data_IF_543728711357
#
_entry.id   IF_543728711357
#
_cell.length_a   1.000
_cell.length_b   1.000
_cell.length_c   1.000
_cell.angle_alpha   90.00
_cell.angle_beta   90.00
_cell.angle_gamma   90.00
#
_symmetry.space_group_name_H-M   'P 1'
#
loop_
_entity.id
_entity.type
_entity.pdbx_description
1 polymer ?
#
# COMPACT_ATOMS: atom_id res chain seq x y z
N UNK A 1 -23.33 -13.25 12.48
CA UNK A 1 -22.19 -12.12 13.16
C UNK A 1 -21.29 -11.90 12.38
N UNK A 2 -21.37 -10.52 11.55
CA UNK A 2 -19.68 -9.64 11.06
C UNK A 2 -18.73 -10.02 11.97
N UNK A 3 -17.65 -10.67 11.56
CA UNK A 3 -16.61 -10.61 12.47
C UNK A 3 -15.79 -9.29 12.07
N UNK A 4 -15.56 -8.64 13.42
CA UNK A 4 -14.18 -7.74 12.68
C UNK A 4 -13.38 -8.03 12.60
N UNK A 5 -12.96 -7.05 11.36
CA UNK A 5 -11.21 -6.89 10.63
C UNK A 5 -10.69 -6.62 11.92
N UNK A 6 -9.51 -7.07 12.19
CA UNK A 6 -8.64 -6.73 13.52
C UNK A 6 -8.11 -5.14 12.91
N UNK A 7 -8.45 -4.29 13.53
CA UNK A 7 -7.55 -3.01 13.10
C UNK A 7 -5.95 -3.28 13.31
N UNK A 8 -5.68 -2.72 12.33
CA UNK A 8 -4.38 -2.89 11.97
C UNK A 8 -3.88 -1.24 11.87
N UNK A 9 -3.04 -0.91 12.79
CA UNK A 9 -2.82 0.37 12.49
C UNK A 9 -0.84 0.03 12.33
N UNK A 10 -0.55 0.94 11.28
CA UNK A 10 1.08 0.93 11.27
C UNK A 10 1.07 2.66 10.80
N UNK A 11 2.14 3.38 11.41
CA UNK A 11 2.46 4.61 11.65
C UNK A 11 1.36 5.41 11.35
N UNK A 12 0.67 5.39 12.86
CA UNK A 12 -0.68 6.45 13.00
C UNK A 12 -1.87 6.24 11.98
N UNK A 13 -1.89 4.99 10.97
CA UNK A 13 -2.70 5.24 10.00
C UNK A 13 -3.40 3.53 9.78
N UNK A 14 -4.66 3.49 10.08
CA UNK A 14 -5.24 2.21 10.26
C UNK A 14 -5.90 1.83 8.79
N UNK A 15 -5.38 0.24 8.53
CA UNK A 15 -6.61 0.04 7.18
C UNK A 15 -8.35 -0.38 7.73
N UNK A 16 -8.48 0.08 6.39
CA UNK A 16 -9.88 0.11 6.77
C UNK A 16 -10.48 1.20 6.92
N UNK A 17 -9.86 2.49 7.15
CA UNK A 17 -10.40 3.63 7.79
C UNK A 17 -10.22 3.94 6.41
N UNK A 18 -11.08 5.30 6.21
CA UNK A 18 -10.53 6.69 5.66
C UNK A 18 -9.81 7.41 6.06
N UNK A 19 -8.80 7.96 4.99
CA UNK A 19 -7.64 8.71 5.40
C UNK A 19 -8.47 10.12 5.75
N UNK A 20 -8.11 10.66 6.96
CA UNK A 20 -8.48 11.76 7.10
C UNK A 20 -6.83 13.23 7.48
N UNK A 21 -6.09 12.74 6.76
CA UNK A 21 -5.26 13.80 6.78
C UNK A 21 -5.11 15.21 6.22
N UNK A 22 -4.90 16.34 6.46
CA UNK A 22 -4.67 17.29 6.03
C UNK A 22 -3.48 17.21 5.35
N UNK A 23 -3.41 18.16 3.81
CA UNK A 23 -2.40 18.58 2.96
C UNK A 23 -1.30 18.97 3.53
N UNK A 24 -0.57 18.70 2.87
CA UNK A 24 1.16 19.13 3.53
C UNK A 24 1.03 21.57 3.13
N UNK A 25 0.92 22.01 4.19
CA UNK A 25 0.79 23.51 3.82
C UNK A 25 2.39 23.60 3.30
N UNK A 26 2.98 23.94 2.14
CA UNK A 26 4.01 23.93 1.55
C UNK A 26 4.43 25.44 0.48
N UNK A 27 5.77 26.11 1.23
CA UNK A 27 6.02 27.29 0.68
C UNK A 27 5.76 27.15 -0.95
N UNK A 28 5.48 28.64 -1.55
CA UNK A 28 5.32 28.14 -2.96
C UNK A 28 6.45 28.17 -3.47
N UNK A 29 7.52 28.37 -2.96
CA UNK A 29 8.82 27.90 -3.99
C UNK A 29 8.91 26.22 -3.89
N UNK A 30 8.21 25.61 -2.88
CA UNK A 30 8.36 23.51 -3.03
C UNK A 30 7.33 23.51 -3.74
N UNK A 31 6.34 23.92 -4.01
CA UNK A 31 4.88 23.27 -4.19
C UNK A 31 5.15 22.59 -5.61
N UNK A 32 6.28 22.53 -6.45
CA UNK A 32 6.88 21.67 -7.42
C UNK A 32 7.90 20.81 -7.30
N UNK A 33 8.47 20.95 -6.13
CA UNK A 33 9.84 20.12 -5.52
C UNK A 33 9.40 18.96 -5.47
N UNK A 34 10.24 18.04 -5.44
CA UNK A 34 10.42 16.67 -5.50
C UNK A 34 10.00 16.54 -3.64
N UNK A 35 9.61 15.03 -3.60
CA UNK A 35 8.94 14.82 -2.41
C UNK A 35 10.35 14.89 -1.30
N UNK A 36 11.57 14.45 -1.54
CA UNK A 36 12.54 14.21 -0.72
C UNK A 36 13.01 15.54 -0.50
N UNK A 37 13.22 16.91 -0.98
CA UNK A 37 13.28 17.81 -0.65
C UNK A 37 12.54 19.45 0.08
N UNK A 38 11.35 18.17 0.24
CA UNK A 38 9.88 19.08 0.89
C UNK A 38 10.33 18.27 2.57
N UNK A 39 10.35 16.72 2.80
CA UNK A 39 10.23 16.52 3.64
C UNK A 39 11.10 17.00 5.42
N UNK A 40 12.28 17.37 5.01
CA UNK A 40 12.71 18.29 6.04
C UNK A 40 11.84 19.57 6.55
N UNK A 41 11.11 20.49 5.89
CA UNK A 41 10.55 21.05 6.02
C UNK A 41 9.10 20.82 7.08
N UNK A 42 8.93 19.67 6.87
CA UNK A 42 7.52 18.79 7.35
C UNK A 42 7.55 18.68 9.23
N UNK A 43 6.44 19.32 9.40
CA UNK A 43 6.30 19.41 11.07
C UNK A 43 5.26 18.33 11.66
N UNK A 44 4.71 18.20 10.78
CA UNK A 44 2.98 17.63 11.50
C UNK A 44 3.04 16.49 10.18
N UNK A 45 2.47 15.24 10.71
CA UNK A 45 2.17 14.06 9.50
C UNK A 45 0.84 14.74 8.71
N UNK A 46 0.67 14.97 7.15
CA UNK A 46 0.09 14.95 6.48
C UNK A 46 0.47 14.80 4.69
N UNK A 47 -0.83 14.87 4.00
CA UNK A 47 -0.67 14.20 2.20
C UNK A 47 -0.11 15.02 1.85
N UNK A 48 1.27 14.98 0.75
CA UNK A 48 1.79 15.88 -0.22
C UNK A 48 0.73 15.31 -1.67
N UNK A 49 -0.05 16.54 -1.57
CA UNK A 49 -1.31 16.03 -2.42
C UNK A 49 -0.93 16.05 -4.30
N UNK A 50 0.44 16.64 -4.28
CA UNK A 50 0.49 16.95 -6.07
C UNK A 50 1.44 15.85 -6.46
N UNK A 51 2.09 15.01 -5.53
CA UNK A 51 2.58 13.53 -5.77
C UNK A 51 1.70 12.22 -5.75
N UNK A 52 0.66 12.56 -5.31
CA UNK A 52 -0.99 11.46 -5.21
C UNK A 52 -0.93 10.99 -7.50
N UNK A 53 -0.76 9.48 -6.98
CA UNK A 53 -0.98 9.00 -8.38
C UNK A 53 -2.11 8.48 -8.34
N UNK A 54 -2.89 7.68 -9.42
CA UNK A 54 -4.31 6.80 -9.87
C UNK A 54 -3.08 5.52 -10.58
N UNK A 55 -3.32 4.52 -10.65
CA UNK A 55 -2.50 3.67 -11.17
C UNK A 55 -3.54 2.15 -11.46
N UNK A 56 -3.34 1.38 -12.26
CA UNK A 56 -3.92 0.29 -11.87
C UNK A 56 -3.17 -1.14 -10.89
N UNK A 57 -4.03 -1.33 -10.12
CA UNK A 57 -3.72 -2.01 -9.05
C UNK A 57 -3.79 -3.69 -9.48
N UNK A 58 -3.29 -4.60 -9.06
CA UNK A 58 -2.77 -5.88 -9.42
C UNK A 58 -4.38 -6.66 -9.78
N UNK A 59 -5.52 -6.12 -8.77
CA UNK A 59 -6.71 -6.56 -9.51
C UNK A 59 -7.76 -6.01 -10.13
N UNK A 60 -6.90 -5.58 -11.63
CA UNK A 60 -7.48 -4.56 -12.46
C UNK A 60 -8.15 -3.54 -11.63
N UNK A 61 -8.73 -3.09 -10.28
CA UNK A 61 -8.68 -2.29 -9.34
C UNK A 61 -8.01 -0.77 -9.93
N UNK A 62 -8.40 0.36 -10.06
CA UNK A 62 -8.22 1.11 -9.63
C UNK A 62 -7.60 1.90 -8.67
N UNK A 63 -6.59 2.07 -7.84
CA UNK A 63 -5.88 2.23 -6.48
C UNK A 63 -5.84 3.89 -6.73
N UNK A 64 -5.69 5.03 -5.67
CA UNK A 64 -4.90 6.03 -5.38
C UNK A 64 -4.09 5.71 -4.60
N UNK A 65 -2.61 6.27 -4.60
CA UNK A 65 -1.85 6.30 -3.70
C UNK A 65 -1.13 8.21 -4.05
N UNK A 66 -1.15 7.78 -2.30
CA UNK A 66 -1.07 9.32 -1.64
C UNK A 66 0.43 9.10 -0.81
N UNK A 67 1.20 10.09 -1.12
CA UNK A 67 2.11 10.29 -0.32
C UNK A 67 1.61 11.31 0.87
N UNK A 68 2.13 10.34 2.04
CA UNK A 68 1.87 11.14 3.32
C UNK A 68 3.51 11.52 4.44
N UNK A 69 3.69 12.13 4.31
CA UNK A 69 5.25 12.89 5.33
C UNK A 69 4.70 12.61 6.70
N UNK A 70 5.77 12.33 7.26
CA UNK A 70 5.87 12.40 8.49
C UNK A 70 7.08 13.37 9.57
N UNK A 71 6.66 13.78 9.93
CA UNK A 71 7.26 14.39 10.97
C UNK A 71 9.18 14.21 10.93
N UNK A 72 9.60 14.70 10.86
CA UNK A 72 11.53 14.83 11.56
C UNK A 72 11.62 13.69 12.25
N UNK A 73 11.15 14.00 13.26
CA UNK A 73 11.39 13.75 14.92
C UNK A 73 10.04 11.73 14.82
N UNK A 74 9.82 11.77 13.96
CA UNK A 74 9.05 9.96 13.97
C UNK A 74 9.91 9.37 15.03
N UNK A 75 8.94 8.47 15.92
CA UNK A 75 9.92 7.28 16.14
C UNK A 75 10.20 6.02 15.64
N UNK A 76 9.94 6.32 14.33
CA UNK A 76 10.24 4.66 13.23
C UNK A 76 11.89 5.51 12.41
N UNK A 77 12.94 5.11 13.22
CA UNK A 77 14.13 5.43 13.25
C UNK A 77 15.01 4.51 11.88
N UNK A 78 14.00 3.82 11.38
CA UNK A 78 13.62 2.63 10.05
C UNK A 78 13.84 2.53 8.65
N UNK A 79 12.96 4.24 8.88
CA UNK A 79 12.45 4.67 7.89
C UNK A 79 13.74 5.24 6.82
N UNK A 80 13.83 4.48 5.54
CA UNK A 80 14.94 5.24 4.84
C UNK A 80 14.67 6.88 4.57
N UNK A 81 13.32 7.05 4.35
CA UNK A 81 12.62 8.90 4.44
C UNK A 81 11.76 8.79 5.09
N UNK A 82 11.03 9.97 5.78
CA UNK A 82 9.96 10.19 6.65
C UNK A 82 8.99 10.82 5.69
N UNK A 83 8.22 9.63 5.38
CA UNK A 83 7.43 9.50 4.27
C UNK A 83 7.19 8.04 4.15
N UNK A 84 5.44 7.82 4.18
CA UNK A 84 5.14 6.73 3.35
C UNK A 84 3.88 6.25 2.89
N UNK A 85 3.55 5.67 1.63
CA UNK A 85 2.58 5.42 0.62
C UNK A 85 1.41 5.14 1.24
N UNK A 86 0.21 5.51 1.19
CA UNK A 86 -0.95 5.22 1.09
C UNK A 86 -1.74 5.00 0.15
N UNK A 87 -2.14 3.85 0.18
CA UNK A 87 -2.88 3.04 -1.36
C UNK A 87 -4.25 2.95 -0.79
N UNK A 88 -5.50 3.66 -1.30
CA UNK A 88 -6.65 3.91 -1.28
C UNK A 88 -7.28 3.36 -2.39
N UNK A 89 -8.79 3.06 -1.57
CA UNK A 89 -9.95 2.31 -2.62
C UNK A 89 -10.40 3.71 -3.41
N UNK A 90 -10.34 4.06 -4.60
CA UNK A 90 -10.48 5.53 -5.32
C UNK A 90 -12.14 5.56 -4.97
N UNK A 91 -13.29 4.90 -4.59
CA UNK A 91 -14.64 5.16 -4.78
C UNK A 91 -14.58 5.75 -3.21
N UNK A 92 -14.19 5.12 -1.91
CA UNK A 92 -14.53 5.52 -0.75
C UNK A 92 -13.69 6.02 0.27
N UNK A 93 -12.37 6.27 -0.61
CA UNK A 93 -11.33 6.79 0.12
C UNK A 93 -10.79 5.97 1.16
N UNK A 94 -10.95 4.94 1.52
CA UNK A 94 -10.71 3.81 2.54
C UNK A 94 -8.97 3.51 2.53
N UNK A 95 -8.29 3.32 3.36
CA UNK A 95 -6.57 2.51 3.36
C UNK A 95 -6.61 1.37 2.53
N UNK A 96 -6.68 1.39 2.12
CA UNK A 96 -6.47 -0.85 1.38
C UNK A 96 -5.12 -0.93 1.35
N UNK A 97 -3.97 -0.45 1.73
CA UNK A 97 -2.52 -0.89 1.74
C UNK A 97 -1.65 0.68 2.25
N UNK A 98 -0.53 0.04 3.22
CA UNK A 98 0.45 1.07 3.25
C UNK A 98 1.97 0.72 3.11
N UNK A 99 2.56 1.48 2.52
CA UNK A 99 3.94 0.86 1.78
C UNK A 99 5.49 2.22 2.97
N UNK A 100 6.23 1.34 3.20
CA UNK A 100 7.03 2.28 3.54
C UNK A 100 8.65 1.73 3.04
N UNK A 101 9.46 2.54 2.80
CA UNK A 101 10.87 2.15 2.40
C UNK A 101 11.69 1.80 3.33
N UNK A 102 13.47 1.28 3.40
CA UNK A 102 13.89 1.34 4.49
C UNK A 102 15.66 1.49 4.13
N UNK A 103 16.19 1.90 4.61
CA UNK A 103 17.90 1.49 4.33
C UNK A 103 18.43 1.22 4.74
N UNK A 104 19.69 -0.27 3.89
CA UNK A 104 20.40 -0.61 5.01
C UNK A 104 20.17 -1.76 5.62
N UNK A 105 21.15 -2.76 5.43
CA UNK A 105 21.28 -4.26 5.93
C UNK A 105 20.67 -4.75 7.46
N UNK A 106 21.19 -4.11 8.33
CA UNK A 106 20.92 -3.79 9.53
C UNK A 106 19.55 -3.44 9.88
N UNK A 107 19.32 -2.24 9.45
CA UNK A 107 17.97 -1.57 9.34
C UNK A 107 17.22 -3.13 9.37
N UNK A 108 17.32 -3.31 7.83
CA UNK A 108 16.20 -4.19 7.32
C UNK A 108 15.98 -5.69 8.12
N UNK A 109 17.10 -5.71 9.12
CA UNK A 109 17.16 -6.68 9.87
C UNK A 109 16.72 -7.10 11.10
N UNK A 110 16.64 -5.70 11.68
CA UNK A 110 15.97 -4.91 12.62
C UNK A 110 14.54 -5.01 12.69
N UNK A 111 14.13 -4.76 10.93
CA UNK A 111 12.55 -4.22 11.04
C UNK A 111 11.83 -5.83 10.71
N UNK A 112 12.49 -6.83 10.21
CA UNK A 112 12.15 -8.45 10.48
C UNK A 112 12.08 -8.69 11.51
N UNK A 113 13.06 -8.57 12.01
CA UNK A 113 13.04 -8.93 13.79
C UNK A 113 11.97 -8.59 14.70
N UNK A 114 11.92 -6.84 14.78
CA UNK A 114 10.84 -6.36 15.53
C UNK A 114 8.94 -6.64 14.56
N UNK A 115 9.11 -7.13 13.48
CA UNK A 115 7.60 -7.53 13.03
C UNK A 115 7.66 -9.03 13.56
N UNK A 116 8.82 -9.97 13.20
CA UNK A 116 8.80 -11.07 14.03
C UNK A 116 8.35 -11.36 15.29
N UNK A 117 8.77 -10.15 16.53
CA UNK A 117 8.70 -10.03 17.46
C UNK A 117 6.95 -10.23 18.08
N UNK A 118 6.67 -9.25 17.08
CA UNK A 118 5.16 -8.35 17.55
C UNK A 118 4.25 -9.58 16.90
N UNK A 119 4.55 -10.09 15.55
CA UNK A 119 3.52 -10.66 14.54
C UNK A 119 3.48 -12.29 15.00
N UNK A 120 4.76 -12.70 15.36
CA UNK A 120 5.22 -14.22 14.93
C UNK A 120 6.28 -14.27 13.74
N UNK A 121 6.80 -15.27 13.55
CA UNK A 121 7.39 -15.83 12.28
C UNK A 121 6.46 -15.70 11.26
N UNK A 122 7.54 -15.49 9.81
CA UNK A 122 6.46 -15.10 8.43
C UNK A 122 5.90 -16.69 8.37
N UNK A 123 4.64 -16.37 7.74
CA UNK A 123 4.06 -17.58 6.70
C UNK A 123 4.72 -18.33 5.59
N UNK A 124 5.80 -17.48 5.23
CA UNK A 124 6.76 -17.44 4.11
C UNK A 124 8.45 -16.63 4.42
N UNK A 125 9.12 -17.50 4.02
CA UNK A 125 10.53 -17.05 3.78
C UNK A 125 11.19 -17.16 2.27
N UNK A 126 11.16 -16.33 1.94
CA UNK A 126 11.62 -16.92 0.14
C UNK A 126 12.94 -15.91 -0.06
N UNK A 127 13.53 -16.31 -1.31
CA UNK A 127 14.37 -15.45 -2.43
C UNK A 127 13.55 -14.68 -2.86
N UNK A 128 13.68 -13.21 -2.58
CA UNK A 128 13.37 -12.22 -3.48
C UNK A 128 13.97 -11.70 -4.38
N UNK A 129 14.55 -12.14 -5.14
CA UNK A 129 15.53 -12.17 -7.03
C UNK A 129 14.40 -12.21 -7.73
N UNK A 130 13.29 -12.94 -7.62
CA UNK A 130 12.01 -12.54 -9.03
C UNK A 130 11.29 -11.71 -8.62
N UNK A 131 10.74 -10.94 -7.20
CA UNK A 131 9.82 -9.96 -7.12
C UNK A 131 9.76 -8.54 -7.59
N UNK A 132 8.80 -8.54 -8.80
CA UNK A 132 8.91 -7.52 -9.83
C UNK A 132 8.82 -6.00 -9.39
N UNK A 133 8.72 -5.77 -7.90
CA UNK A 133 7.81 -4.76 -6.61
C UNK A 133 9.88 -3.80 -6.28
N UNK A 134 10.85 -4.66 -6.43
CA UNK A 134 12.03 -4.14 -6.32
C UNK A 134 12.76 -4.25 -7.30
N UNK A 135 14.26 -3.66 -7.21
CA UNK A 135 15.12 -4.58 -8.03
C UNK A 135 15.34 -5.16 -7.29
N UNK A 136 15.55 -6.85 -8.16
CA UNK A 136 16.10 -7.63 -7.31
C UNK A 136 17.32 -8.25 -7.09
N UNK A 137 18.09 -8.10 -6.11
CA UNK A 137 19.30 -8.30 -5.91
C UNK A 137 19.66 -9.93 -5.44
N UNK A 138 20.98 -10.76 -5.55
CA UNK A 138 21.18 -11.54 -4.68
C UNK A 138 21.36 -11.49 -3.65
N UNK A 139 20.98 -12.03 -2.64
CA UNK A 139 20.43 -11.63 -1.02
C UNK A 139 19.24 -11.29 -0.62
N UNK A 140 18.47 -11.03 -1.90
CA UNK A 140 17.16 -10.24 -1.35
C UNK A 140 15.81 -11.58 -0.48
N UNK A 141 15.62 -10.82 0.14
CA UNK A 141 14.41 -11.99 0.76
C UNK A 141 13.31 -11.04 0.92
N UNK A 142 12.00 -12.00 0.61
CA UNK A 142 10.88 -11.93 0.89
C UNK A 142 10.06 -12.28 1.51
N UNK A 143 9.59 -12.01 3.08
CA UNK A 143 8.79 -12.64 4.12
C UNK A 143 7.44 -11.66 3.91
N UNK A 144 6.55 -13.11 4.48
CA UNK A 144 5.39 -12.70 4.43
C UNK A 144 4.28 -13.11 5.95
N UNK A 145 3.53 -12.38 6.12
CA UNK A 145 2.44 -12.85 7.18
C UNK A 145 1.06 -12.71 6.95
N UNK A 146 0.69 -13.64 6.65
CA UNK A 146 -0.38 -13.61 6.16
C UNK A 146 -1.37 -13.95 7.44
N UNK A 147 -2.84 -13.20 7.41
CA UNK A 147 -3.88 -13.34 8.56
C UNK A 147 -5.20 -13.54 7.52
N UNK A 148 -4.98 -14.72 7.02
CA UNK A 148 -6.17 -14.86 6.33
C UNK A 148 -7.69 -14.61 6.97
N UNK A 149 -7.77 -14.63 8.46
CA UNK A 149 -9.05 -14.54 9.05
C UNK A 149 -9.84 -13.23 8.69
N UNK A 150 -8.72 -12.11 8.65
CA UNK A 150 -8.95 -10.62 8.37
C UNK A 150 -8.60 -10.30 6.76
N UNK A 151 -8.23 -11.40 6.35
CA UNK A 151 -7.72 -10.48 4.97
C UNK A 151 -6.90 -9.56 4.89
N UNK A 152 -5.63 -9.75 6.19
CA UNK A 152 -4.16 -8.42 5.45
C UNK A 152 -3.05 -9.61 5.35
N UNK A 153 -2.13 -9.04 5.08
CA UNK A 153 -0.51 -9.41 4.59
C UNK A 153 0.00 -8.20 4.84
N UNK A 154 1.33 -8.84 5.28
CA UNK A 154 2.26 -7.94 5.49
C UNK A 154 3.62 -8.68 4.87
N UNK A 155 3.66 -8.03 3.36
CA UNK A 155 5.26 -8.12 3.08
C UNK A 155 6.12 -7.05 3.50
N UNK A 156 7.42 -7.94 3.89
CA UNK A 156 8.50 -7.66 3.75
C UNK A 156 8.83 -7.67 2.23
N UNK A 157 10.20 -6.83 1.76
CA UNK A 157 11.19 -7.12 0.50
C UNK A 157 12.10 -6.50 0.82
N UNK A 158 13.72 -7.13 0.94
CA UNK A 158 14.92 -6.47 1.29
C UNK A 158 15.75 -7.28 1.23
N UNK A 159 17.07 -6.94 1.58
CA UNK A 159 18.56 -7.56 1.72
C UNK A 159 18.35 -8.26 3.02
N UNK A 160 19.32 -9.26 3.29
CA UNK A 160 19.63 -10.15 4.24
C UNK A 160 21.43 -10.36 4.14
N UNK A 161 21.95 -10.39 5.38
CA UNK A 161 23.36 -10.92 4.86
C UNK A 161 24.08 -9.96 4.53
N UNK A 162 25.28 -10.50 4.39
CA UNK A 162 26.37 -9.53 3.46
C UNK A 162 26.27 -9.40 2.45
N UNK A 163 25.59 -8.47 1.76
CA UNK A 163 24.86 -7.78 0.65
C UNK A 163 25.58 -6.11 0.57
N UNK A 164 26.29 -6.17 -0.40
CA UNK A 164 27.44 -5.13 -0.24
C UNK A 164 26.99 -3.63 -0.52
N UNK A 165 25.72 -3.72 -0.74
CA UNK A 165 24.47 -2.71 -1.98
C UNK A 165 24.05 -1.43 -1.15
N UNK A 166 23.80 -1.77 0.05
CA UNK A 166 23.02 -0.75 0.93
C UNK A 166 21.70 -0.31 0.13
N UNK A 167 21.28 -1.17 -0.35
CA UNK A 167 19.54 -1.19 -1.24
C UNK A 167 18.99 -0.99 -0.20
N UNK A 168 17.82 -0.43 -0.54
CA UNK A 168 16.54 0.20 -0.11
C UNK A 168 15.59 -0.74 -0.19
N UNK A 169 15.15 -1.50 0.76
CA UNK A 169 14.43 -2.40 1.51
C UNK A 169 12.58 -2.12 1.23
N UNK A 170 11.49 -2.53 1.21
CA UNK A 170 10.55 -1.91 1.61
C UNK A 170 9.68 -3.02 2.73
N UNK A 171 8.32 -2.45 3.25
CA UNK A 171 7.56 -3.01 4.55
C UNK A 171 6.23 -2.35 3.52
N UNK A 172 5.42 -3.35 2.94
CA UNK A 172 4.11 -3.12 1.97
C UNK A 172 3.19 -4.26 2.99
N UNK A 173 2.40 -3.35 3.78
CA UNK A 173 0.88 -3.99 4.21
C UNK A 173 -0.21 -3.65 3.21
N UNK A 174 -0.66 -5.21 3.15
CA UNK A 174 -2.06 -4.68 1.81
C UNK A 174 -2.90 -5.35 3.02
N UNK A 175 -4.31 -4.82 2.80
CA UNK A 175 -5.38 -5.35 3.04
C UNK A 175 -6.74 -5.89 1.92
N UNK A 176 -6.47 -7.11 1.46
CA UNK A 176 -7.79 -8.05 0.76
C UNK A 176 -8.88 -6.81 0.22
N UNK A 177 -9.01 -6.10 -0.16
CA UNK A 177 -10.58 -5.57 -0.75
C UNK A 177 -11.31 -6.92 -0.70
N UNK A 178 -12.71 -5.93 0.31
CA UNK A 178 -13.63 -7.15 0.45
C UNK A 178 -14.29 -7.17 -1.11
N UNK A 179 -13.84 -8.64 -1.41
CA UNK A 179 -14.08 -9.07 -2.82
C UNK A 179 -15.91 -8.13 -3.06
N UNK A 180 -16.35 -7.06 -3.78
CA UNK A 180 -17.18 -6.50 -4.15
C UNK A 180 -18.04 -8.19 -4.80
N UNK A 181 -19.32 -8.18 -4.41
CA UNK A 181 -20.52 -8.79 -5.06
C UNK A 181 -20.10 -8.30 -6.47
N UNK A 182 -19.90 -9.36 -7.56
CA UNK A 182 -20.19 -8.92 -8.71
C UNK A 182 -21.51 -8.64 -8.71
N UNK A 183 -22.04 -8.06 -9.59
CA UNK A 183 -23.20 -7.78 -9.89
C UNK A 183 -23.86 -8.93 -10.56
N UNK A 184 -25.20 -9.26 -10.09
CA UNK A 184 -25.44 -10.99 -11.01
C UNK A 184 -25.28 -10.58 -12.43
N UNK A 185 -24.72 -11.11 -12.90
CA UNK A 185 -24.30 -11.35 -14.03
C UNK A 185 -25.30 -11.51 -15.27
N UNK A 186 -25.50 -9.99 -15.71
CA UNK A 186 -27.14 -9.40 -16.35
C UNK A 186 -27.81 -10.50 -17.10
N UNK A 187 -28.51 -11.04 -16.65
CA UNK A 187 -29.26 -12.76 -17.92
C UNK A 187 -29.08 -11.92 -19.17
N UNK A 188 -28.37 -12.74 -20.25
CA UNK A 188 -28.58 -12.29 -21.35
C UNK A 188 -29.49 -11.86 -21.98
N UNK A 189 -29.68 -10.96 -22.38
CA UNK A 189 -30.96 -10.06 -23.47
C UNK A 189 -31.53 -11.18 -24.04
N UNK A 190 -32.48 -11.41 -23.59
CA UNK A 190 -33.53 -12.30 -24.59
C UNK A 190 -33.96 -11.02 -25.42
N UNK A 191 -33.62 -11.43 -26.56
CA UNK A 191 -34.28 -10.30 -27.79
C UNK A 191 -36.11 -11.07 -27.71
N UNK A 192 -36.73 -9.90 -27.38
CA UNK A 192 -38.30 -10.17 -27.79
C UNK A 192 -38.30 -9.76 -29.01
N UNK A 193 -38.95 -10.58 -29.99
CA UNK A 193 -38.98 -10.46 -31.22
C UNK A 193 -40.36 -9.37 -31.23
N UNK A 194 -39.89 -8.44 -31.15
CA UNK A 194 -41.19 -7.43 -31.07
C UNK A 194 -41.69 -7.70 -32.50
N UNK A 195 -42.77 -8.18 -32.73
CA UNK A 195 -43.72 -8.31 -33.89
C UNK A 195 -44.21 -6.80 -34.59
N UNK A 196 -43.22 -6.39 -35.83
CA UNK A 196 -44.07 -5.25 -36.24
C UNK A 196 -44.80 -5.90 -36.81
N UNK A 197 -46.50 -5.37 -36.95
CA UNK A 197 -47.76 -5.51 -38.56
C UNK A 197 -46.91 -4.84 -39.27
N UNK A 198 -46.66 -5.67 -40.30
CA UNK A 198 -46.67 -4.44 -41.65
C UNK A 198 -48.29 -4.42 -42.25
N UNK A 199 -48.39 -3.25 -42.53
CA UNK A 199 -49.51 -3.28 -43.16
C UNK A 199 -48.97 -2.70 -44.85
N UNK A 200 -50.23 -3.84 -45.39
CA UNK A 200 -50.06 -3.89 -47.19
C UNK A 200 -51.00 -2.83 -47.17
N UNK A 201 -50.60 -1.69 -48.47
CA UNK A 201 -51.10 -0.72 -49.31
C UNK A 201 -51.54 -1.72 -50.72
#
# INVERSE_FOLDING_TARGET
MAQQTPRVTFYGLTLGEKLTLPNCQLPARLANARALQILPTIRTTCVIEHLSTSEKGAYNNVIVRKVIALPADWPFPWLDYNFIMAELDPQSGTIIGLGAGTRGIAVQEEVVHALTMQLGPPSSLTDGTDNPLMVASPGSIEAQWLFNRSGISITFTGEAGESANNRTGMIHITMKPPQRAQPPASAPYRYAPTGIPFRSY
#
